data_IF_462881117080
#
_entry.id   IF_462881117080
#
_cell.length_a   1.000
_cell.length_b   1.000
_cell.length_c   1.000
_cell.angle_alpha   90.00
_cell.angle_beta   90.00
_cell.angle_gamma   90.00
#
_symmetry.space_group_name_H-M   'P 1'
#
loop_
_entity.id
_entity.type
_entity.pdbx_description
1 polymer ?
#
# COMPACT_ATOMS: atom_id res chain seq x y z
N UNK A 1 15.10 12.56 -12.46
CA UNK A 1 13.78 12.06 -11.49
C UNK A 1 12.68 12.18 -12.40
N UNK A 2 12.21 13.67 -13.01
CA UNK A 2 10.60 14.27 -13.78
C UNK A 2 10.43 12.99 -14.22
N UNK A 3 11.07 12.67 -15.18
CA UNK A 3 10.49 11.50 -16.05
C UNK A 3 9.77 9.84 -15.70
N UNK A 4 10.77 9.89 -14.60
CA UNK A 4 9.79 8.49 -14.11
C UNK A 4 9.06 8.85 -13.47
N UNK A 5 8.21 10.23 -12.90
CA UNK A 5 7.50 10.53 -12.02
C UNK A 5 5.80 11.02 -13.30
N UNK A 6 6.84 11.16 -14.18
CA UNK A 6 6.09 11.65 -15.63
C UNK A 6 5.46 10.48 -16.12
N UNK A 7 5.90 9.53 -15.88
CA UNK A 7 5.74 7.78 -16.75
C UNK A 7 4.78 7.40 -16.58
N UNK A 8 3.82 7.15 -17.53
CA UNK A 8 2.43 6.50 -17.65
C UNK A 8 2.88 4.61 -17.19
N UNK A 9 2.03 4.35 -15.88
CA UNK A 9 2.44 3.03 -15.57
C UNK A 9 1.24 1.93 -15.33
N UNK A 10 1.58 0.73 -15.95
CA UNK A 10 0.46 -0.31 -15.66
C UNK A 10 0.21 -0.61 -14.82
N UNK A 11 -0.55 -0.78 -14.01
CA UNK A 11 -0.89 -1.63 -12.31
C UNK A 11 -0.93 -2.98 -12.51
N UNK A 12 -0.41 -3.21 -11.89
CA UNK A 12 -0.31 -4.66 -11.67
C UNK A 12 -1.22 -5.14 -10.96
N UNK A 13 -2.27 -5.84 -11.23
CA UNK A 13 -3.33 -6.63 -10.60
C UNK A 13 -3.54 -8.15 -10.79
N UNK A 14 -3.58 -9.23 -10.14
CA UNK A 14 -3.68 -10.59 -10.70
C UNK A 14 -5.02 -10.71 -11.20
N UNK A 15 -5.61 -11.36 -12.53
CA UNK A 15 -6.72 -11.38 -13.26
C UNK A 15 -8.11 -12.11 -12.61
N UNK A 16 -8.09 -12.11 -11.53
CA UNK A 16 -9.10 -12.67 -10.55
C UNK A 16 -9.67 -11.89 -10.19
N UNK A 17 -11.47 -12.79 -9.26
CA UNK A 17 -12.40 -11.72 -9.12
C UNK A 17 -12.41 -11.29 -7.50
N UNK A 18 -11.05 -12.40 -6.93
CA UNK A 18 -10.85 -11.37 -5.62
C UNK A 18 -9.87 -10.46 -5.38
N UNK A 19 -9.49 -10.08 -6.84
CA UNK A 19 -8.33 -8.44 -6.77
C UNK A 19 -9.24 -7.43 -7.80
N UNK A 20 -8.87 -6.36 -7.40
CA UNK A 20 -9.71 -5.44 -7.61
C UNK A 20 -10.39 -5.33 -8.89
N UNK A 21 -11.82 -4.67 -9.16
CA UNK A 21 -12.36 -4.79 -10.30
C UNK A 21 -11.66 -4.10 -11.44
N UNK A 22 -11.90 -4.27 -12.56
CA UNK A 22 -11.67 -3.40 -14.23
C UNK A 22 -11.66 -2.17 -14.55
N UNK A 23 -13.22 -2.21 -13.15
CA UNK A 23 -14.01 -0.72 -13.42
C UNK A 23 -12.82 0.67 -12.09
N UNK A 24 -11.73 -0.29 -11.74
CA UNK A 24 -10.71 0.77 -10.66
C UNK A 24 -9.25 0.66 -11.90
N UNK A 25 -9.33 0.52 -12.95
CA UNK A 25 -8.52 0.59 -13.93
C UNK A 25 -8.24 1.76 -14.49
N UNK A 26 -7.54 2.68 -13.82
CA UNK A 26 -6.92 4.12 -15.19
C UNK A 26 -6.05 3.58 -15.84
N UNK A 27 -6.19 3.21 -16.85
CA UNK A 27 -5.40 3.56 -18.55
C UNK A 27 -4.35 4.68 -18.53
N UNK A 28 -3.93 6.05 -18.27
CA UNK A 28 -3.49 7.01 -17.61
C UNK A 28 -3.31 7.43 -16.34
N UNK A 29 -2.72 6.42 -15.22
CA UNK A 29 -1.87 6.03 -14.32
C UNK A 29 -0.68 7.25 -13.95
N UNK A 30 -0.30 8.17 -13.84
CA UNK A 30 1.04 8.91 -13.76
C UNK A 30 1.67 7.93 -12.57
N UNK A 31 2.80 7.84 -12.68
CA UNK A 31 4.11 6.84 -11.18
C UNK A 31 4.24 8.04 -10.06
N UNK A 32 3.63 9.00 -10.26
CA UNK A 32 3.43 10.08 -9.41
C UNK A 32 1.84 9.34 -8.46
N UNK A 33 0.67 9.42 -9.25
CA UNK A 33 -0.89 9.43 -9.30
C UNK A 33 -0.19 8.09 -8.01
N UNK A 34 0.23 7.29 -8.26
CA UNK A 34 0.56 5.50 -8.00
C UNK A 34 1.13 5.74 -6.71
N UNK A 35 2.56 6.72 -6.56
CA UNK A 35 3.08 6.45 -5.29
C UNK A 35 1.61 7.57 -4.13
N UNK A 36 1.35 8.61 -4.79
CA UNK A 36 0.04 9.05 -4.24
C UNK A 36 -1.01 8.23 -3.56
N UNK A 37 -1.31 7.21 -4.60
CA UNK A 37 -2.02 6.48 -4.27
C UNK A 37 -1.61 5.15 -3.06
N UNK A 38 -0.23 5.08 -3.31
CA UNK A 38 0.08 4.24 -2.32
C UNK A 38 0.22 4.67 -0.79
N UNK A 39 1.01 6.13 -0.52
CA UNK A 39 1.06 6.89 0.82
C UNK A 39 -0.48 7.07 1.28
N UNK A 40 -1.85 7.47 0.25
CA UNK A 40 -3.46 7.06 1.12
C UNK A 40 -3.65 5.65 1.27
N UNK A 41 -3.04 4.59 1.06
CA UNK A 41 -3.02 3.12 1.21
C UNK A 41 -2.53 2.85 2.29
N UNK A 42 -1.44 3.30 2.73
CA UNK A 42 -0.86 3.14 4.13
C UNK A 42 -1.28 3.35 5.08
N UNK A 43 -1.65 4.99 5.04
CA UNK A 43 -2.78 5.49 5.54
C UNK A 43 -3.91 5.24 6.15
N UNK A 44 -4.21 4.74 5.62
CA UNK A 44 -6.05 3.64 5.68
C UNK A 44 -5.83 2.61 5.87
N UNK A 45 -4.69 1.61 5.70
CA UNK A 45 -4.54 0.23 6.43
C UNK A 45 -3.91 0.35 7.96
N UNK A 46 -3.35 1.84 8.15
CA UNK A 46 -2.40 1.50 9.33
C UNK A 46 -3.79 2.65 10.44
N UNK A 47 -4.45 3.10 9.88
CA UNK A 47 -5.42 3.69 10.70
C UNK A 47 -6.74 2.31 10.60
N UNK A 48 -6.57 1.38 9.85
CA UNK A 48 -7.48 0.26 10.25
C UNK A 48 -7.21 -0.48 11.20
N UNK A 49 -6.08 -0.72 10.94
CA UNK A 49 -5.28 -1.82 12.06
C UNK A 49 -5.08 -1.49 13.47
N UNK A 50 -5.11 0.27 13.50
CA UNK A 50 -4.98 1.09 14.88
C UNK A 50 -6.28 0.88 15.62
N UNK A 51 -7.05 0.77 15.20
CA UNK A 51 -8.90 1.08 15.85
C UNK A 51 -8.79 -0.34 16.08
N UNK A 52 -8.21 -1.96 15.40
CA UNK A 52 -8.05 -2.92 16.11
C UNK A 52 -7.31 -3.18 17.29
N UNK A 53 -6.54 -2.35 17.41
CA UNK A 53 -5.48 -2.21 18.47
C UNK A 53 -4.44 -3.35 17.90
N UNK A 54 -4.13 -2.97 16.23
CA UNK A 54 -3.05 -3.85 15.80
C UNK A 54 -2.01 -2.86 15.43
N UNK A 55 -0.78 -2.69 15.76
CA UNK A 55 0.25 -2.11 15.58
C UNK A 55 1.01 -2.24 14.22
N UNK A 56 1.00 -1.37 13.26
CA UNK A 56 1.47 -1.66 11.92
C UNK A 56 2.85 -0.82 11.59
N UNK A 57 3.77 -1.49 11.40
CA UNK A 57 5.44 -0.54 10.52
C UNK A 57 5.23 -0.85 9.37
N UNK A 58 6.51 -0.17 8.79
CA UNK A 58 7.02 -0.24 7.32
C UNK A 58 7.90 -1.01 7.23
N UNK A 59 7.97 -2.34 6.17
CA UNK A 59 8.43 -3.58 6.03
C UNK A 59 9.21 -3.56 4.41
N UNK A 60 10.35 -4.34 3.92
CA UNK A 60 10.66 -4.30 3.05
C UNK A 60 11.39 -2.56 2.11
N UNK A 61 10.96 -3.16 0.74
CA UNK A 61 11.19 -1.45 0.21
C UNK A 61 10.65 -0.66 0.73
N UNK A 62 9.61 -0.31 1.42
CA UNK A 62 8.61 1.05 1.91
C UNK A 62 9.55 1.34 2.66
N UNK A 63 10.47 0.90 4.01
CA UNK A 63 11.21 0.58 4.81
C UNK A 63 12.47 1.50 4.46
N UNK A 64 12.88 1.30 3.66
CA UNK A 64 13.72 1.23 2.77
C UNK A 64 13.81 2.77 1.88
N UNK A 65 12.95 3.18 1.63
CA UNK A 65 12.63 4.10 0.27
C UNK A 65 12.19 5.34 1.75
N UNK A 66 11.45 4.97 2.91
CA UNK A 66 11.51 5.93 3.78
C UNK A 66 12.99 6.35 4.32
N UNK A 67 13.82 5.15 4.43
CA UNK A 67 15.17 5.67 5.44
C UNK A 67 16.25 6.23 4.08
N UNK A 68 16.03 6.29 2.81
CA UNK A 68 17.10 6.84 2.05
C UNK A 68 16.59 7.94 1.69
N UNK A 69 15.15 7.96 1.31
CA UNK A 69 14.21 9.39 0.54
C UNK A 69 13.31 10.34 1.48
N UNK A 70 13.51 9.76 2.58
CA UNK A 70 12.02 9.96 3.25
C UNK A 70 10.85 9.97 2.86
N UNK A 71 10.60 9.13 1.68
CA UNK A 71 9.12 8.62 1.22
C UNK A 71 9.53 7.29 0.09
N UNK A 72 8.45 7.15 -0.63
CA UNK A 72 8.61 6.32 -1.79
C UNK A 72 10.11 5.92 -2.33
N UNK A 73 10.43 4.66 -2.58
CA UNK A 73 11.07 4.65 -3.87
C UNK A 73 10.09 5.13 -5.22
N UNK A 74 11.27 5.93 -6.55
CA UNK A 74 10.51 6.40 -7.64
C UNK A 74 10.05 5.30 -8.50
N UNK A 75 10.38 3.95 -8.48
CA UNK A 75 9.61 3.15 -9.47
C UNK A 75 8.80 2.17 -8.54
N UNK A 76 8.51 2.50 -7.23
CA UNK A 76 7.39 1.87 -6.63
C UNK A 76 6.59 1.20 -7.00
N UNK A 77 6.06 0.00 -7.03
CA UNK A 77 4.99 -0.18 -8.02
C UNK A 77 3.40 -1.02 -7.22
N UNK A 78 4.28 -1.25 -5.30
CA UNK A 78 3.54 -1.54 -4.48
C UNK A 78 3.97 -1.71 -2.81
N UNK A 79 3.05 -1.86 -1.88
CA UNK A 79 3.37 -1.37 -0.87
C UNK A 79 3.62 -2.25 0.38
N UNK A 80 4.55 -2.32 1.46
CA UNK A 80 4.46 -3.49 2.64
C UNK A 80 4.31 -2.42 3.88
N UNK A 81 3.20 -3.58 4.83
CA UNK A 81 3.30 -3.08 5.95
C UNK A 81 3.34 -4.33 6.56
N UNK A 82 3.87 -4.60 7.68
CA UNK A 82 4.67 -5.38 8.61
C UNK A 82 3.17 -5.09 10.18
N UNK A 83 2.63 -6.18 10.64
CA UNK A 83 2.41 -6.75 11.97
C UNK A 83 2.63 -7.76 12.61
N UNK A 84 2.16 -7.82 13.75
CA UNK A 84 2.80 -8.51 14.78
C UNK A 84 1.48 -9.37 14.97
N UNK A 85 1.40 -11.10 14.89
CA UNK A 85 0.65 -11.86 14.77
C UNK A 85 -0.04 -11.59 16.23
N UNK A 86 0.67 -12.21 17.23
CA UNK A 86 0.01 -12.19 18.48
C UNK A 86 -0.62 -11.02 18.88
N UNK A 87 -0.38 -9.44 18.21
CA UNK A 87 -1.22 -8.61 18.37
C UNK A 87 -2.76 -8.80 17.27
N UNK A 88 -2.37 -9.21 16.21
CA UNK A 88 -4.22 -9.72 15.73
C UNK A 88 -4.47 -10.83 15.97
N UNK A 89 -3.64 -12.10 16.88
CA UNK A 89 -4.99 -12.32 17.49
C UNK A 89 -5.26 -11.97 18.40
N UNK A 90 -4.78 -11.38 19.60
CA UNK A 90 -5.32 -10.84 20.88
C UNK A 90 -6.30 -9.81 20.80
N UNK A 91 -6.49 -9.24 19.43
CA UNK A 91 -6.82 -8.09 18.86
C UNK A 91 -8.46 -9.16 18.17
N UNK A 92 -8.34 -10.23 17.98
CA UNK A 92 -9.31 -11.14 17.05
C UNK A 92 -9.63 -10.09 15.38
N UNK A 93 -8.46 -9.64 15.22
CA UNK A 93 -8.17 -8.87 13.78
C UNK A 93 -8.41 -9.74 12.90
N UNK A 94 -9.49 -9.78 12.47
CA UNK A 94 -10.08 -10.66 11.42
C UNK A 94 -10.73 -9.81 9.68
N UNK A 95 -10.96 -10.18 8.81
CA UNK A 95 -10.90 -9.40 7.67
C UNK A 95 -13.23 -9.64 7.79
N UNK A 96 -13.48 -9.72 8.76
CA UNK A 96 -14.88 -9.02 9.40
C UNK A 96 -15.10 -7.99 10.22
N UNK A 97 -13.72 -8.20 10.63
CA UNK A 97 -13.64 -7.17 11.75
C UNK A 97 -13.09 -5.64 11.24
N UNK A 98 -12.24 -5.84 10.08
CA UNK A 98 -11.95 -4.69 9.15
C UNK A 98 -12.60 -4.27 8.22
N UNK A 99 -13.82 -4.65 7.74
CA UNK A 99 -14.91 -3.88 6.59
C UNK A 99 -15.85 -2.98 7.76
#
# INVERSE_FOLDING_TARGET
ETEVFGANVLHPLFNSAEHFSKDHWRPDMTQRDRLEGLTAVYRATVQALSKLGVTAFLESSSLIGLLRHGGHMPWEVDGDVGVLEAECIASNATKAALA
#
